data_IF_093295679467
#
_entry.id   IF_093295679467
#
_cell.length_a   1.000
_cell.length_b   1.000
_cell.length_c   1.000
_cell.angle_alpha   90.00
_cell.angle_beta   90.00
_cell.angle_gamma   90.00
#
_symmetry.space_group_name_H-M   'P 1'
#
loop_
_entity.id
_entity.type
_entity.pdbx_description
1 polymer ?
#
# COMPACT_ATOMS: atom_id res chain seq x y z
N UNK A 1 22.08 -14.96 -12.52
CA UNK A 1 21.28 -13.95 -13.00
C UNK A 1 20.09 -14.05 -12.28
N UNK A 2 19.47 -12.87 -11.46
CA UNK A 2 17.82 -13.01 -11.09
C UNK A 2 17.25 -11.96 -11.97
N UNK A 3 16.44 -11.85 -12.16
CA UNK A 3 15.63 -10.96 -13.04
C UNK A 3 14.46 -10.40 -11.47
N UNK A 4 14.38 -9.42 -11.67
CA UNK A 4 12.88 -8.24 -10.50
C UNK A 4 12.09 -8.12 -10.94
N UNK A 5 11.11 -8.31 -10.71
CA UNK A 5 9.40 -7.92 -11.34
C UNK A 5 9.22 -7.30 -10.22
N UNK A 6 8.73 -5.72 -10.73
CA UNK A 6 7.94 -4.53 -9.83
C UNK A 6 6.88 -4.28 -10.59
N UNK A 7 5.31 -3.53 -9.86
CA UNK A 7 4.16 -2.96 -10.77
C UNK A 7 3.62 -2.17 -10.05
N UNK A 8 3.38 -0.84 -9.97
CA UNK A 8 2.49 0.14 -9.39
C UNK A 8 1.03 -0.71 -9.40
N UNK A 9 0.66 -0.47 -7.76
CA UNK A 9 -0.93 -0.73 -7.62
C UNK A 9 -1.89 0.03 -8.54
N UNK A 10 -2.57 -0.50 -8.84
CA UNK A 10 -3.87 0.48 -9.23
C UNK A 10 -3.92 1.69 -8.88
N UNK A 11 -4.24 2.54 -9.57
CA UNK A 11 -4.51 4.13 -8.77
C UNK A 11 -3.15 4.90 -8.32
N UNK A 12 -1.75 4.65 -8.69
CA UNK A 12 -0.89 4.57 -8.44
C UNK A 12 0.23 4.26 -9.63
N UNK A 13 1.15 5.58 -9.76
CA UNK A 13 2.18 5.63 -10.20
C UNK A 13 1.91 5.43 -11.90
N UNK A 14 2.50 4.32 -12.39
CA UNK A 14 2.20 4.28 -14.20
C UNK A 14 0.95 3.63 -14.43
N UNK A 15 0.09 2.66 -13.20
CA UNK A 15 -0.73 2.37 -13.48
C UNK A 15 -1.76 3.19 -14.02
N UNK A 16 -3.32 2.30 -13.96
CA UNK A 16 -4.42 3.85 -14.11
C UNK A 16 -5.25 4.08 -13.23
N UNK A 17 -4.86 5.99 -13.28
CA UNK A 17 -4.80 6.89 -11.86
C UNK A 17 -6.70 6.65 -11.91
N UNK A 18 -7.54 6.20 -12.76
CA UNK A 18 -8.80 6.12 -12.45
C UNK A 18 -9.68 4.63 -12.56
N UNK A 19 -9.38 3.72 -11.55
CA UNK A 19 -9.49 2.67 -11.31
C UNK A 19 -11.21 2.97 -10.86
N UNK A 20 -11.85 1.61 -11.90
CA UNK A 20 -13.36 1.31 -11.22
C UNK A 20 -13.71 1.60 -9.62
N UNK A 21 -12.87 0.34 -9.16
CA UNK A 21 -12.94 -0.29 -7.65
C UNK A 21 -11.37 -0.10 -7.48
N UNK A 22 -10.76 0.17 -6.25
CA UNK A 22 -9.85 0.21 -5.23
C UNK A 22 -10.39 -0.50 -3.80
N UNK A 23 -10.20 -1.67 -3.64
CA UNK A 23 -10.48 -3.04 -2.61
C UNK A 23 -8.91 -3.82 -2.68
N UNK A 24 -8.78 -4.78 -1.49
CA UNK A 24 -8.10 -5.72 -1.14
C UNK A 24 -8.01 -6.13 -2.26
N UNK A 25 -9.26 -7.08 -2.36
CA UNK A 25 -9.41 -8.45 -3.28
C UNK A 25 -8.68 -8.06 -4.51
N UNK A 26 -9.08 -6.54 -5.35
CA UNK A 26 -8.22 -5.85 -6.16
C UNK A 26 -6.87 -6.02 -5.88
N UNK A 27 -6.54 -5.65 -5.12
CA UNK A 27 -4.94 -5.62 -5.45
C UNK A 27 -4.39 -7.07 -5.26
N UNK A 28 -4.95 -7.90 -4.49
CA UNK A 28 -4.66 -9.32 -5.06
C UNK A 28 -4.63 -10.02 -6.71
N UNK A 29 -5.93 -9.72 -6.83
CA UNK A 29 -6.19 -9.97 -8.34
C UNK A 29 -4.85 -9.14 -9.37
N UNK A 30 -4.78 -7.77 -8.96
CA UNK A 30 -3.74 -6.86 -9.84
C UNK A 30 -2.29 -7.79 -9.99
N UNK A 31 -1.48 -8.52 -8.66
CA UNK A 31 -0.65 -9.36 -8.38
C UNK A 31 -0.64 -10.36 -9.29
N UNK A 32 -2.22 -11.13 -9.14
CA UNK A 32 -2.29 -12.45 -10.08
C UNK A 32 -1.53 -11.89 -11.25
N UNK A 33 -2.49 -10.42 -12.06
CA UNK A 33 -2.53 -10.17 -13.44
C UNK A 33 -0.80 -10.51 -13.75
N UNK A 34 0.06 -9.43 -13.14
CA UNK A 34 1.37 -9.72 -13.12
C UNK A 34 1.71 -11.12 -13.17
N UNK A 35 1.92 -11.64 -12.46
CA UNK A 35 2.46 -12.93 -12.24
C UNK A 35 2.07 -13.99 -13.21
N UNK A 36 0.80 -14.06 -13.93
CA UNK A 36 0.80 -14.19 -15.11
C UNK A 36 1.52 -13.93 -16.50
N UNK A 37 1.33 -12.45 -16.42
CA UNK A 37 1.66 -11.96 -17.92
C UNK A 37 3.04 -11.99 -17.60
N UNK A 38 4.22 -12.35 -16.51
CA UNK A 38 5.31 -12.35 -16.77
C UNK A 38 5.84 -13.85 -16.53
N UNK A 39 4.53 -14.70 -16.66
CA UNK A 39 4.71 -15.99 -16.99
C UNK A 39 5.58 -16.68 -15.47
N UNK A 40 5.30 -15.90 -15.05
CA UNK A 40 6.07 -16.66 -13.56
C UNK A 40 5.24 -18.06 -12.77
N UNK A 41 6.15 -18.94 -12.96
CA UNK A 41 5.20 -20.82 -12.09
C UNK A 41 5.66 -20.86 -10.78
N UNK A 42 7.19 -19.98 -10.37
CA UNK A 42 7.18 -20.48 -9.04
C UNK A 42 7.97 -19.71 -8.81
N UNK A 43 8.14 -18.41 -7.68
CA UNK A 43 9.08 -17.56 -7.43
C UNK A 43 8.93 -17.17 -5.73
N UNK A 44 9.76 -16.50 -5.59
CA UNK A 44 10.61 -15.61 -4.34
C UNK A 44 9.38 -14.12 -4.56
N UNK A 45 8.68 -14.15 -3.38
CA UNK A 45 7.63 -12.99 -3.27
C UNK A 45 7.97 -12.14 -2.05
N UNK A 46 8.84 -10.34 -2.24
CA UNK A 46 8.92 -9.81 -1.38
C UNK A 46 8.10 -8.78 -1.67
N UNK A 47 7.66 -8.90 -0.09
CA UNK A 47 6.71 -7.82 0.36
C UNK A 47 7.10 -6.87 1.38
N UNK A 48 6.32 -5.33 0.96
CA UNK A 48 6.75 -4.39 1.70
C UNK A 48 5.52 -3.89 2.34
N UNK A 49 5.51 -3.08 3.24
CA UNK A 49 4.72 -1.96 4.07
C UNK A 49 3.14 -3.34 3.98
N UNK A 50 2.05 -2.54 3.56
CA UNK A 50 0.66 -2.84 3.11
C UNK A 50 0.78 -3.87 2.14
N UNK A 51 1.66 -4.22 1.12
CA UNK A 51 2.15 -5.36 0.37
C UNK A 51 2.10 -6.75 1.06
N UNK A 52 2.40 -6.11 2.52
CA UNK A 52 2.80 -8.22 2.93
C UNK A 52 1.10 -8.85 3.26
N UNK A 53 0.28 -8.08 2.90
CA UNK A 53 -1.13 -8.48 3.80
C UNK A 53 -1.54 -8.79 2.11
N UNK A 54 -1.35 -8.30 1.04
CA UNK A 54 -1.52 -8.75 -0.27
C UNK A 54 -0.89 -9.76 -0.96
N UNK A 55 0.54 -9.92 -0.75
CA UNK A 55 0.98 -11.58 -0.42
C UNK A 55 1.02 -12.00 0.17
N UNK A 56 0.86 -12.10 1.51
CA UNK A 56 -0.40 -13.80 2.15
C UNK A 56 -1.56 -13.57 1.77
N UNK A 57 -2.30 -12.75 1.65
CA UNK A 57 -3.85 -13.32 0.77
C UNK A 57 -3.27 -14.22 -0.69
N UNK A 58 -2.37 -13.75 -1.38
CA UNK A 58 -1.77 -14.27 -2.28
C UNK A 58 -1.44 -15.54 -2.51
N UNK A 59 -0.26 -15.53 -1.44
CA UNK A 59 0.14 -17.03 -1.84
C UNK A 59 -0.40 -17.94 -0.78
N UNK A 60 -1.69 -17.66 -0.01
CA UNK A 60 -2.66 -18.70 0.61
C UNK A 60 -3.51 -19.29 -0.91
N UNK A 61 -3.58 -18.48 -1.69
CA UNK A 61 -4.55 -18.88 -2.79
C UNK A 61 -4.00 -19.35 -3.68
N UNK A 62 -2.42 -19.34 -3.48
CA UNK A 62 -1.83 -19.92 -4.43
C UNK A 62 -0.85 -20.63 -4.28
N UNK A 63 -0.40 -21.39 -3.34
CA UNK A 63 0.32 -22.22 -2.61
C UNK A 63 1.52 -22.65 -3.33
N UNK A 64 1.60 -22.92 -4.64
CA UNK A 64 2.35 -23.58 -5.25
C UNK A 64 3.20 -22.67 -6.16
N UNK A 65 2.76 -21.26 -6.22
CA UNK A 65 3.44 -19.96 -7.13
C UNK A 65 4.80 -19.98 -6.20
N UNK A 66 3.88 -19.40 -4.85
CA UNK A 66 5.30 -18.39 -3.99
C UNK A 66 6.09 -19.90 -3.70
N UNK A 67 7.38 -19.56 -4.04
CA UNK A 67 8.38 -20.63 -2.89
C UNK A 67 8.92 -20.11 -1.64
N UNK A 68 8.90 -18.57 -1.94
CA UNK A 68 9.53 -18.26 -0.23
C UNK A 68 8.36 -16.60 -0.40
N UNK A 69 8.15 -16.58 1.02
CA UNK A 69 7.55 -14.81 1.12
C UNK A 69 8.67 -14.16 2.36
N UNK A 70 9.30 -13.36 1.60
CA UNK A 70 9.42 -12.19 2.00
C UNK A 70 9.26 -11.11 2.50
N UNK A 71 9.38 -10.57 4.13
CA UNK A 71 8.22 -9.71 4.35
C UNK A 71 9.43 -9.07 4.85
N UNK A 72 8.93 -6.85 4.59
CA UNK A 72 9.97 -6.26 5.63
C UNK A 72 8.39 -4.99 6.26
N UNK A 73 8.64 -4.82 7.72
CA UNK A 73 7.84 -3.81 8.32
C UNK A 73 6.20 -4.31 7.73
N UNK A 74 5.95 -5.33 7.61
CA UNK A 74 4.67 -5.59 7.19
C UNK A 74 3.28 -5.73 8.15
N UNK A 75 2.58 -6.01 8.24
CA UNK A 75 1.13 -5.82 9.22
C UNK A 75 -0.01 -6.94 8.40
N UNK A 76 -0.70 -7.57 9.01
CA UNK A 76 -1.57 -9.03 8.91
C UNK A 76 -3.14 -8.25 8.91
N UNK A 77 -3.26 -7.28 10.09
CA UNK A 77 -4.37 -6.34 10.41
C UNK A 77 -4.06 -4.87 10.08
N UNK A 78 -5.13 -4.38 10.14
CA UNK A 78 -5.31 -2.80 9.76
C UNK A 78 -5.31 -1.91 11.19
N UNK A 79 -5.46 -0.74 10.91
CA UNK A 79 -5.49 0.05 12.34
C UNK A 79 -7.06 -0.30 12.96
N UNK A 80 -8.13 -0.25 12.19
CA UNK A 80 -9.06 -0.50 12.50
C UNK A 80 -9.73 -2.01 13.58
N UNK A 81 -8.33 -2.96 13.22
CA UNK A 81 -8.66 -3.87 14.14
C UNK A 81 -7.27 -4.11 15.06
N UNK A 82 -6.82 -3.12 15.42
CA UNK A 82 -5.45 -2.62 15.95
C UNK A 82 -6.06 -1.80 17.30
N UNK A 83 -6.73 -0.39 16.79
CA UNK A 83 -7.25 0.55 17.89
C UNK A 83 -8.31 0.85 18.25
N UNK A 84 -8.67 1.14 19.32
CA UNK A 84 -10.10 1.19 19.76
C UNK A 84 -10.88 2.03 19.04
N UNK A 85 -12.13 1.57 18.95
CA UNK A 85 -12.63 1.70 17.73
C UNK A 85 -13.35 3.28 17.99
N UNK A 86 -13.58 4.38 18.94
CA UNK A 86 -13.59 5.53 18.96
C UNK A 86 -12.37 6.44 18.90
N UNK A 87 -11.42 5.87 19.21
CA UNK A 87 -9.81 6.49 18.43
C UNK A 87 -9.72 6.18 17.24
N UNK A 88 -9.85 5.02 16.45
CA UNK A 88 -9.65 4.29 15.34
C UNK A 88 -10.72 5.51 14.38
N UNK A 89 -11.29 5.40 14.83
CA UNK A 89 -12.75 6.87 13.85
C UNK A 89 -12.37 8.20 13.98
N UNK A 90 -11.80 8.50 15.16
CA UNK A 90 -11.30 10.17 15.07
C UNK A 90 -10.12 10.13 14.20
N UNK A 91 -9.04 9.53 14.15
CA UNK A 91 -7.43 9.30 13.40
C UNK A 91 -7.92 9.14 12.26
N UNK A 92 -9.07 8.81 11.83
CA UNK A 92 -9.14 8.10 10.16
C UNK A 92 -10.08 9.24 9.49
N UNK A 93 -10.63 9.53 10.23
CA UNK A 93 -11.36 11.03 9.98
C UNK A 93 -10.53 12.19 9.51
N UNK A 94 -9.31 12.15 10.47
CA UNK A 94 -8.57 13.57 10.49
C UNK A 94 -7.28 13.03 9.01
N UNK A 95 -7.22 11.56 9.16
CA UNK A 95 -6.62 11.47 7.91
C UNK A 95 -6.92 11.85 6.67
N UNK A 96 -8.14 11.59 6.27
CA UNK A 96 -8.74 11.34 5.50
C UNK A 96 -8.95 13.01 4.73
N UNK A 97 -9.33 13.70 5.60
CA UNK A 97 -9.80 15.02 5.60
C UNK A 97 -8.64 15.97 5.43
N UNK A 98 -7.09 15.26 5.68
CA UNK A 98 -6.09 15.94 5.57
C UNK A 98 -5.43 15.54 4.12
N UNK A 99 -5.64 14.59 3.77
CA UNK A 99 -5.24 13.84 2.54
C UNK A 99 -5.96 14.39 1.52
N UNK A 100 -7.31 14.60 1.49
CA UNK A 100 -8.15 15.30 0.44
C UNK A 100 -8.17 16.74 0.15
N UNK A 101 -7.84 17.94 1.42
CA UNK A 101 -7.12 18.90 1.20
C UNK A 101 -5.88 19.39 0.72
N UNK A 102 -5.16 18.68 1.52
CA UNK A 102 -3.51 18.36 1.56
C UNK A 102 -2.46 18.04 0.41
N UNK A 103 -2.85 16.58 -0.04
CA UNK A 103 -2.34 15.89 -0.63
C UNK A 103 -1.76 16.44 -2.25
N UNK A 104 -2.21 16.75 -3.13
CA UNK A 104 -2.05 17.80 -4.39
C UNK A 104 -1.91 19.38 -4.02
N UNK A 105 -1.68 20.12 -2.77
CA UNK A 105 -1.19 21.28 -2.91
C UNK A 105 0.19 21.54 -3.05
N UNK A 106 0.15 22.56 -3.83
CA UNK A 106 1.96 22.96 -3.55
C UNK A 106 2.55 22.83 -2.46
N UNK A 107 2.07 23.66 -1.10
CA UNK A 107 2.67 23.43 0.27
C UNK A 107 2.50 21.76 0.56
N UNK A 108 3.81 21.36 1.15
CA UNK A 108 3.95 20.10 1.03
C UNK A 108 3.98 19.90 2.79
N UNK A 109 3.54 20.66 3.23
CA UNK A 109 3.00 20.66 5.17
C UNK A 109 2.62 19.82 5.96
N UNK A 110 1.33 19.25 4.55
CA UNK A 110 0.70 18.17 5.07
C UNK A 110 1.65 16.60 4.32
N UNK A 111 2.11 16.58 3.50
CA UNK A 111 3.05 15.27 2.84
C UNK A 111 3.73 15.51 3.72
N UNK A 112 4.99 16.25 4.32
CA UNK A 112 5.67 16.65 5.19
C UNK A 112 5.76 15.68 6.74
N UNK A 113 4.38 15.93 6.80
CA UNK A 113 3.52 15.31 8.39
C UNK A 113 3.54 13.61 7.89
N UNK A 114 2.64 13.85 6.74
CA UNK A 114 2.55 12.02 6.68
C UNK A 114 3.81 11.32 6.08
N UNK A 115 4.67 11.75 5.60
CA UNK A 115 5.91 11.51 5.60
C UNK A 115 7.23 11.62 6.75
N UNK A 116 6.71 12.14 7.65
CA UNK A 116 7.48 12.13 8.93
C UNK A 116 7.50 10.75 9.89
N UNK A 117 6.11 10.05 9.65
CA UNK A 117 5.64 8.93 10.50
C UNK A 117 6.46 7.62 9.78
N UNK A 118 7.07 7.93 8.52
CA UNK A 118 7.87 6.93 8.08
C UNK A 118 9.62 7.14 7.80
N UNK A 119 9.68 8.34 7.77
CA UNK A 119 11.33 9.06 7.37
C UNK A 119 11.24 10.07 8.68
N UNK A 120 11.19 9.64 9.97
CA UNK A 120 11.51 10.81 10.96
C UNK A 120 12.81 11.70 10.96
N UNK A 121 13.71 10.31 10.75
CA UNK A 121 15.12 10.91 10.69
C UNK A 121 15.71 11.38 9.40
N UNK A 122 14.38 11.60 8.40
CA UNK A 122 15.43 11.88 7.12
C UNK A 122 15.92 13.37 6.74
N UNK A 123 16.80 13.84 6.10
CA UNK A 123 17.30 14.95 6.06
C UNK A 123 16.34 15.58 5.34
N UNK A 124 16.61 16.84 5.28
CA UNK A 124 15.34 18.12 3.88
C UNK A 124 15.04 17.03 2.69
N UNK A 125 16.32 17.42 1.62
CA UNK A 125 16.89 16.82 0.32
C UNK A 125 15.81 15.18 0.76
N UNK A 126 15.81 14.03 1.60
CA UNK A 126 14.78 13.01 1.38
C UNK A 126 13.71 13.25 1.79
N UNK A 127 13.04 14.43 2.74
CA UNK A 127 11.87 14.09 2.95
C UNK A 127 11.42 15.24 1.43
N UNK A 128 12.08 16.39 1.02
CA UNK A 128 11.33 16.87 -0.10
C UNK A 128 11.34 15.82 -1.12
N UNK A 129 12.51 15.30 -1.95
CA UNK A 129 11.90 13.74 -2.80
C UNK A 129 11.05 13.71 -2.07
N UNK A 130 10.92 12.52 -1.17
CA UNK A 130 9.61 11.93 -0.75
C UNK A 130 7.96 12.52 -0.84
N UNK A 131 7.84 13.55 -0.20
CA UNK A 131 6.96 14.93 -0.64
C UNK A 131 6.63 14.70 -2.53
N UNK A 132 7.91 15.09 -3.35
CA UNK A 132 7.19 14.90 -4.68
C UNK A 132 7.27 13.34 -5.09
N UNK A 133 7.35 12.74 -4.54
CA UNK A 133 6.85 11.15 -4.98
C UNK A 133 5.17 10.81 -5.15
N UNK A 134 4.84 11.29 -3.22
CA UNK A 134 3.95 11.47 -2.70
C UNK A 134 3.44 12.23 -4.03
N UNK A 135 3.54 13.57 -3.91
CA UNK A 135 2.37 13.97 -4.76
C UNK A 135 2.03 13.55 -6.34
N UNK A 136 3.36 13.24 -6.92
CA UNK A 136 3.37 12.48 -8.25
C UNK A 136 2.80 11.11 -8.38
N UNK A 137 2.65 10.03 -7.29
CA UNK A 137 2.19 9.07 -7.54
C UNK A 137 0.81 8.33 -7.58
N UNK A 138 -0.11 9.45 -7.25
CA UNK A 138 -1.21 9.05 -6.97
C UNK A 138 -2.27 10.21 -6.74
N UNK A 139 -3.73 10.89 -6.94
CA UNK A 139 -4.18 11.50 -6.88
C UNK A 139 -4.64 11.59 -5.07
N UNK A 140 -5.19 12.71 -4.97
CA UNK A 140 -6.04 12.47 -2.98
C UNK A 140 -7.06 11.89 -2.72
N UNK A 141 -7.43 11.65 -4.08
CA UNK A 141 -9.38 10.43 -3.55
C UNK A 141 -8.69 9.50 -4.07
N UNK A 142 -7.80 8.76 -4.47
CA UNK A 142 -6.87 7.51 -4.63
C UNK A 142 -6.00 7.17 -3.56
N UNK A 143 -5.39 8.15 -2.84
CA UNK A 143 -4.50 8.45 -1.63
C UNK A 143 -5.48 7.59 -0.37
N UNK A 144 -6.87 8.44 -0.65
CA UNK A 144 -7.35 8.24 0.92
C UNK A 144 -8.50 6.79 0.26
N UNK A 145 -8.76 6.68 -0.81
CA UNK A 145 -9.20 4.74 -0.87
C UNK A 145 -8.51 4.05 -0.39
N UNK A 146 -7.52 4.23 -1.03
CA UNK A 146 -6.46 3.32 -0.65
C UNK A 146 -5.94 3.33 1.04
N UNK A 147 -5.84 4.41 1.67
CA UNK A 147 -5.52 4.43 3.08
C UNK A 147 -7.10 3.68 3.81
N UNK A 148 -8.23 3.65 3.45
CA UNK A 148 -9.31 3.10 3.84
C UNK A 148 -9.07 1.60 3.52
N UNK A 149 -9.10 1.47 2.72
CA UNK A 149 -8.96 -0.26 2.19
C UNK A 149 -7.64 -0.63 3.54
N UNK A 150 -6.27 -0.44 3.72
CA UNK A 150 -5.64 -0.60 4.17
C UNK A 150 -5.47 -0.57 5.57
N UNK A 151 -6.82 0.63 5.94
CA UNK A 151 -7.25 0.53 7.52
C UNK A 151 -7.77 -0.99 8.03
N UNK A 152 -8.54 -1.30 6.83
CA UNK A 152 -9.77 -2.59 7.01
C UNK A 152 -9.22 -3.68 6.40
N UNK A 153 -7.90 -3.99 6.52
CA UNK A 153 -7.10 -5.39 6.09
C UNK A 153 -7.22 -6.52 7.46
N UNK A 154 -7.02 -7.74 7.20
CA UNK A 154 -6.92 -8.58 8.34
C UNK A 154 -7.27 -9.47 7.50
N UNK A 155 -5.98 -10.05 7.70
CA UNK A 155 -5.26 -11.62 6.79
C UNK A 155 -4.79 -12.50 7.87
N UNK A 156 -5.60 -12.35 9.44
CA UNK A 156 -4.90 -13.70 9.94
C UNK A 156 -5.43 -14.73 10.20
N UNK A 157 -6.67 -14.93 9.88
CA UNK A 157 -7.37 -16.20 9.44
C UNK A 157 -6.74 -16.76 8.33
N UNK A 158 -5.92 -16.17 7.10
CA UNK A 158 -4.99 -16.82 5.88
C UNK A 158 -3.65 -17.03 6.37
N UNK A 159 -3.30 -16.97 7.45
CA UNK A 159 -2.21 -17.47 8.15
C UNK A 159 -2.38 -18.82 9.14
N UNK A 160 -3.04 -19.37 8.54
CA UNK A 160 -3.61 -20.66 9.83
C UNK A 160 -3.17 -21.17 8.74
#
# INVERSE_FOLDING_TARGET
SHSFERFDQRGNGFSDWDPQNISFDNFVDDLDAVVKDAKLENFPLFALSQGTAVSIAYAAKYPRKVSKLIILGGYARGRAFRMKADEFQKISSMDEAMILNGWEQENPAFRQFFASSFLPEASKEQMDSFNNIMKFTTSATNAAKILRVNDQINVVETLK
#
